data_IF_050786954477
#
_entry.id   IF_050786954477
#
_cell.length_a   1.000
_cell.length_b   1.000
_cell.length_c   1.000
_cell.angle_alpha   90.00
_cell.angle_beta   90.00
_cell.angle_gamma   90.00
#
_symmetry.space_group_name_H-M   'P 1'
#
loop_
_entity.id
_entity.type
_entity.pdbx_description
1 polymer ?
#
# COMPACT_ATOMS: atom_id res chain seq x y z
N UNK A 1 -23.84 -0.46 30.76
CA UNK A 1 -22.87 -1.40 30.70
C UNK A 1 -22.12 -1.19 29.16
N UNK A 2 -20.64 -1.06 29.00
CA UNK A 2 -20.12 -1.17 28.34
C UNK A 2 -19.96 -2.69 27.17
N UNK A 3 -20.39 -2.31 26.07
CA UNK A 3 -20.40 -3.74 25.38
C UNK A 3 -19.04 -3.98 24.70
N UNK A 4 -18.42 -5.03 24.86
CA UNK A 4 -17.20 -6.12 24.02
C UNK A 4 -16.94 -5.26 22.69
N UNK A 5 -15.97 -4.32 22.75
CA UNK A 5 -15.47 -3.69 21.78
C UNK A 5 -14.19 -4.35 21.07
N UNK A 6 -13.74 -4.72 19.99
CA UNK A 6 -12.32 -4.90 19.43
C UNK A 6 -11.51 -3.74 19.29
N UNK A 7 -10.38 -3.59 19.77
CA UNK A 7 -9.17 -3.03 19.43
C UNK A 7 -8.19 -3.55 18.83
N UNK A 8 -7.01 -2.71 17.91
CA UNK A 8 -5.69 -3.36 17.54
C UNK A 8 -4.67 -2.94 18.80
N UNK A 9 -4.08 -4.34 18.88
CA UNK A 9 -3.14 -3.54 19.70
C UNK A 9 -1.18 -3.73 19.21
N UNK A 10 -0.91 -3.00 19.89
CA UNK A 10 1.01 -3.14 19.22
C UNK A 10 1.79 -2.62 20.62
N UNK A 11 3.24 -2.62 20.18
CA UNK A 11 4.31 -2.47 21.27
C UNK A 11 4.85 -1.22 20.60
N UNK A 12 5.66 -0.61 21.20
CA UNK A 12 6.20 0.32 20.90
C UNK A 12 7.07 0.34 19.65
N UNK A 13 7.57 -0.90 19.21
CA UNK A 13 8.02 -1.67 17.91
C UNK A 13 7.66 -0.76 16.83
N UNK A 14 6.38 -1.12 17.29
CA UNK A 14 4.91 -1.07 15.93
C UNK A 14 5.25 -1.99 15.05
N UNK A 15 5.92 -3.25 15.23
CA UNK A 15 6.37 -4.18 13.98
C UNK A 15 5.13 -5.05 14.02
N UNK A 16 4.05 -5.84 15.29
CA UNK A 16 3.54 -6.83 15.03
C UNK A 16 1.63 -6.10 15.59
N UNK A 17 0.59 -6.11 15.09
CA UNK A 17 -0.65 -5.49 15.38
C UNK A 17 -1.55 -6.61 15.68
N UNK A 18 -2.26 -6.93 16.57
CA UNK A 18 -3.13 -7.75 17.08
C UNK A 18 -4.36 -7.76 17.19
N UNK A 19 -5.73 -8.34 17.27
CA UNK A 19 -6.99 -7.71 17.81
C UNK A 19 -7.56 -8.29 18.79
N UNK A 20 -7.63 -7.08 20.00
CA UNK A 20 -7.97 -7.64 21.49
C UNK A 20 -9.45 -7.45 21.41
N UNK A 21 -10.35 -8.39 21.66
CA UNK A 21 -11.68 -7.87 22.74
C UNK A 21 -11.66 -7.76 23.88
N UNK A 22 -12.32 -6.81 24.24
CA UNK A 22 -12.53 -6.35 25.62
C UNK A 22 -13.45 -5.45 25.94
N UNK A 23 -13.99 -5.48 27.07
CA UNK A 23 -14.67 -4.78 27.38
C UNK A 23 -14.22 -3.53 28.71
N UNK A 24 -13.09 -3.79 29.20
CA UNK A 24 -12.47 -2.79 30.18
C UNK A 24 -11.00 -2.63 30.18
N UNK A 25 -10.61 -1.44 30.58
CA UNK A 25 -9.07 -1.36 30.28
C UNK A 25 -8.03 -2.34 31.22
N UNK A 26 -8.48 -2.84 31.94
CA UNK A 26 -7.80 -3.50 32.86
C UNK A 26 -7.88 -5.24 31.88
N UNK A 27 -8.67 -5.53 30.80
CA UNK A 27 -8.87 -6.64 30.17
C UNK A 27 -7.84 -6.38 29.13
N UNK A 28 -7.95 -5.38 28.52
CA UNK A 28 -6.91 -4.87 27.20
C UNK A 28 -5.72 -4.68 27.75
N UNK A 29 -5.26 -3.99 29.12
CA UNK A 29 -3.87 -4.35 29.33
C UNK A 29 -3.28 -5.84 29.58
N UNK A 30 -4.55 -6.81 30.32
CA UNK A 30 -3.79 -7.98 30.27
C UNK A 30 -3.79 -9.07 28.87
N UNK A 31 -4.97 -9.02 27.94
CA UNK A 31 -4.78 -9.38 26.86
C UNK A 31 -4.06 -8.96 26.02
N UNK A 32 -3.75 -7.98 26.12
CA UNK A 32 -2.80 -7.00 24.91
C UNK A 32 -1.14 -7.63 25.30
N UNK A 33 -1.00 -7.59 26.57
CA UNK A 33 0.73 -7.89 27.13
C UNK A 33 0.81 -9.31 26.86
N UNK A 34 -0.02 -9.72 27.07
CA UNK A 34 0.47 -11.45 26.82
C UNK A 34 0.31 -11.46 25.58
N UNK A 35 -0.71 -10.78 24.50
CA UNK A 35 -0.32 -11.13 22.99
C UNK A 35 0.95 -10.61 22.35
N UNK A 36 1.57 -9.33 23.51
CA UNK A 36 2.94 -9.40 23.04
C UNK A 36 3.97 -9.35 23.43
N UNK A 37 3.60 -9.93 24.59
CA UNK A 37 5.28 -10.92 25.20
C UNK A 37 5.73 -10.10 26.03
N UNK A 38 4.87 -8.53 26.83
CA UNK A 38 5.24 -8.01 27.60
C UNK A 38 4.97 -8.31 29.04
N UNK A 39 6.30 -8.31 29.77
CA UNK A 39 6.66 -8.34 31.26
C UNK A 39 6.47 -7.25 32.13
N UNK A 40 5.91 -7.23 33.22
CA UNK A 40 5.69 -6.50 33.99
C UNK A 40 4.18 -4.98 33.72
N UNK A 41 4.67 -3.70 34.46
CA UNK A 41 3.69 -3.19 34.31
C UNK A 41 3.88 -1.86 32.99
N UNK A 42 2.90 -1.84 32.10
CA UNK A 42 2.72 -0.86 30.66
C UNK A 42 1.75 -0.16 30.74
N UNK A 43 2.36 0.88 30.31
CA UNK A 43 1.35 2.40 29.50
C UNK A 43 0.79 1.87 28.16
N UNK A 44 -0.44 2.86 28.22
CA UNK A 44 -1.29 2.33 27.08
C UNK A 44 -1.34 4.16 27.00
N UNK A 45 -1.21 4.08 25.32
CA UNK A 45 -1.27 5.75 24.57
C UNK A 45 -1.91 5.20 22.93
N UNK A 46 -2.26 6.30 22.58
CA UNK A 46 -3.07 5.90 21.55
C UNK A 46 -2.29 6.80 20.39
N UNK A 47 -2.27 6.09 19.31
CA UNK A 47 -1.40 6.84 18.28
C UNK A 47 -0.45 8.06 17.86
N UNK A 48 -1.22 9.42 18.37
CA UNK A 48 -1.34 10.48 18.91
C UNK A 48 -0.08 10.73 20.16
N UNK A 49 -0.01 9.82 21.00
CA UNK A 49 0.62 9.61 22.27
C UNK A 49 -0.22 9.77 23.21
N UNK A 50 -1.89 10.04 22.60
CA UNK A 50 -2.49 10.62 24.51
C UNK A 50 -2.43 9.19 25.30
N UNK A 51 -2.65 9.04 26.23
CA UNK A 51 -2.24 8.54 27.48
C UNK A 51 -3.85 7.94 27.64
N UNK A 52 -3.75 6.50 27.95
CA UNK A 52 -5.01 5.92 28.56
C UNK A 52 -4.52 5.07 29.88
N UNK A 53 -4.97 6.45 30.59
CA UNK A 53 -4.39 5.86 32.34
C UNK A 53 -6.16 5.76 32.82
N UNK A 54 -7.54 5.90 32.48
CA UNK A 54 -8.52 5.87 33.27
C UNK A 54 -9.56 4.85 32.33
N UNK A 55 -10.75 4.36 32.91
CA UNK A 55 -11.23 4.04 31.95
C UNK A 55 -12.87 4.57 31.32
N UNK A 56 -13.28 5.70 31.93
CA UNK A 56 -14.11 6.78 31.53
C UNK A 56 -13.69 7.00 29.99
N UNK A 57 -12.52 7.39 29.85
CA UNK A 57 -11.51 7.80 28.50
C UNK A 57 -11.52 6.54 27.64
N UNK A 58 -10.96 5.15 28.32
CA UNK A 58 -11.27 3.89 27.66
C UNK A 58 -12.93 3.92 26.87
N UNK A 59 -13.97 3.99 27.73
CA UNK A 59 -15.29 3.84 27.43
C UNK A 59 -15.37 4.60 26.30
N UNK A 60 -15.16 5.99 26.24
CA UNK A 60 -15.16 6.65 24.70
C UNK A 60 -13.92 6.40 23.63
N UNK A 61 -13.11 5.31 23.63
CA UNK A 61 -11.94 5.24 22.42
C UNK A 61 -13.37 4.46 21.26
N UNK A 62 -13.37 4.72 20.48
CA UNK A 62 -13.54 3.82 19.47
C UNK A 62 -13.33 2.71 19.27
N UNK A 63 -14.18 1.62 18.87
CA UNK A 63 -13.78 0.38 18.02
C UNK A 63 -12.84 0.34 16.71
N UNK A 64 -11.26 -0.68 16.76
CA UNK A 64 -10.83 -0.51 16.06
C UNK A 64 -9.33 0.14 15.76
N UNK A 65 -9.68 1.21 16.83
CA UNK A 65 -8.48 2.06 17.32
C UNK A 65 -7.20 1.23 17.63
N UNK A 66 -5.99 1.78 17.23
CA UNK A 66 -5.01 1.22 17.38
C UNK A 66 -4.45 1.71 18.73
N UNK A 67 -3.76 0.91 19.42
CA UNK A 67 -3.52 1.39 20.86
C UNK A 67 -1.94 0.80 21.30
N UNK A 68 -1.08 1.53 21.75
CA UNK A 68 0.43 1.11 21.78
C UNK A 68 0.52 0.71 23.26
N UNK A 69 1.19 0.05 23.20
CA UNK A 69 1.76 -0.41 24.84
C UNK A 69 3.33 -0.74 24.69
N UNK A 70 3.78 0.56 26.15
CA UNK A 70 4.89 0.96 26.53
C UNK A 70 5.69 0.15 27.89
N UNK A 71 6.58 -0.28 27.65
CA UNK A 71 7.22 -0.68 29.31
C UNK A 71 7.15 0.84 30.00
N UNK A 72 7.37 0.90 30.97
CA UNK A 72 7.85 2.12 31.93
C UNK A 72 8.79 2.42 31.66
N UNK A 73 9.69 1.76 31.19
CA UNK A 73 11.42 2.45 30.68
C UNK A 73 11.42 2.95 28.86
N UNK A 74 10.32 2.78 28.50
CA UNK A 74 9.99 3.64 27.51
C UNK A 74 9.46 4.91 27.30
N UNK A 75 9.96 5.91 26.29
CA UNK A 75 9.65 6.95 26.36
C UNK A 75 7.90 6.74 25.58
N UNK A 76 7.14 7.31 25.31
CA UNK A 76 5.93 7.14 24.79
C UNK A 76 6.34 8.52 23.49
N UNK A 77 6.04 7.48 22.23
CA UNK A 77 6.89 8.16 21.10
C UNK A 77 5.31 7.92 19.84
N UNK A 78 5.16 9.78 19.44
CA UNK A 78 3.84 9.58 18.43
C UNK A 78 4.09 8.89 17.26
N UNK A 79 2.86 8.54 16.57
CA UNK A 79 2.98 7.93 15.34
C UNK A 79 4.41 8.88 14.49
N UNK A 80 3.65 9.99 14.38
CA UNK A 80 4.59 10.93 13.90
C UNK A 80 5.99 11.04 14.06
N UNK A 81 6.53 10.80 15.18
CA UNK A 81 8.10 11.09 16.05
C UNK A 81 8.70 9.37 15.63
N UNK A 82 7.66 8.27 15.72
CA UNK A 82 8.21 7.06 15.17
C UNK A 82 8.61 7.18 14.33
N UNK A 83 8.05 7.46 13.21
CA UNK A 83 7.38 7.41 11.93
C UNK A 83 9.21 8.55 11.25
N UNK A 84 9.45 9.55 12.40
CA UNK A 84 10.14 10.29 11.44
C UNK A 84 11.55 10.14 12.52
N UNK A 85 11.56 9.14 13.72
CA UNK A 85 13.13 8.41 14.26
C UNK A 85 13.43 6.94 13.25
N UNK A 86 12.35 6.68 12.59
CA UNK A 86 12.40 5.97 11.98
C UNK A 86 13.29 6.31 10.45
N UNK A 87 12.94 7.62 9.90
CA UNK A 87 13.31 8.15 8.75
C UNK A 87 14.26 8.46 9.04
N UNK A 88 15.10 9.61 10.24
CA UNK A 88 16.34 9.11 10.78
C UNK A 88 17.22 8.38 10.84
N UNK A 89 17.02 7.18 11.37
CA UNK A 89 17.74 5.87 11.09
C UNK A 89 18.13 5.30 10.13
N UNK A 90 17.06 5.38 8.88
CA UNK A 90 17.14 4.69 8.03
C UNK A 90 17.80 5.85 7.02
N UNK A 91 17.86 7.22 6.94
CA UNK A 91 18.40 7.81 6.07
C UNK A 91 19.55 7.94 7.20
N UNK A 92 19.96 7.40 8.34
CA UNK A 92 21.16 8.06 9.02
C UNK A 92 22.50 7.97 7.98
N UNK A 93 22.34 6.80 6.86
CA UNK A 93 23.58 7.25 6.08
C UNK A 93 23.47 8.54 5.16
N UNK A 94 22.12 9.28 4.98
CA UNK A 94 22.43 10.13 3.93
C UNK A 94 22.21 11.91 4.98
N UNK A 95 21.73 11.65 6.31
CA UNK A 95 21.62 12.82 6.99
C UNK A 95 22.99 12.50 8.01
N UNK A 96 23.54 11.81 8.06
CA UNK A 96 25.20 12.05 8.76
C UNK A 96 25.93 12.00 7.35
N UNK A 97 25.69 11.41 6.37
CA UNK A 97 26.46 11.89 5.53
C UNK A 97 25.85 13.21 4.45
N UNK A 98 24.83 13.78 4.88
CA UNK A 98 24.49 15.30 4.95
C UNK A 98 24.99 16.22 5.39
N UNK A 99 25.46 16.18 7.07
CA UNK A 99 26.60 17.09 8.19
C UNK A 99 27.81 16.67 8.15
N UNK A 100 28.23 14.98 7.77
CA UNK A 100 29.41 15.36 7.37
C UNK A 100 29.97 15.61 5.90
N UNK A 101 29.20 15.48 4.75
CA UNK A 101 29.97 16.25 3.83
C UNK A 101 29.56 17.53 3.85
N UNK A 102 28.50 18.52 4.78
CA UNK A 102 29.12 19.37 4.95
C UNK A 102 30.40 19.84 5.88
N UNK A 103 30.40 18.68 6.98
CA UNK A 103 31.51 18.92 7.34
C UNK A 103 33.52 18.69 6.57
N UNK A 104 32.83 17.71 5.62
CA UNK A 104 34.10 16.99 4.24
C UNK A 104 34.25 17.85 3.39
N UNK A 105 33.20 18.57 2.64
CA UNK A 105 33.11 19.26 1.32
C UNK A 105 34.87 20.51 1.16
N UNK A 106 35.14 20.63 2.68
CA UNK A 106 36.30 21.33 3.03
C UNK A 106 37.40 20.30 2.50
N UNK A 107 37.11 19.23 2.51
CA UNK A 107 38.61 18.20 1.99
C UNK A 107 38.54 16.91 1.50
N UNK A 108 38.69 16.98 0.12
CA UNK A 108 39.00 16.27 -0.43
C UNK A 108 38.01 14.96 -1.48
N UNK A 109 37.49 14.92 -2.11
CA UNK A 109 36.32 14.27 -2.57
C UNK A 109 36.46 12.91 -3.05
N UNK A 110 37.48 12.39 -3.28
CA UNK A 110 37.83 11.05 -3.45
C UNK A 110 37.37 9.93 -2.80
N UNK A 111 37.67 10.05 -1.72
CA UNK A 111 37.01 8.96 -0.66
C UNK A 111 35.56 8.71 -0.42
N UNK A 112 34.59 9.60 -1.03
CA UNK A 112 33.28 9.84 -0.78
C UNK A 112 32.74 8.45 -1.14
N UNK A 113 33.48 8.50 -2.95
CA UNK A 113 33.08 7.46 -3.95
C UNK A 113 33.34 5.79 -3.33
N UNK A 114 34.33 5.80 -2.66
CA UNK A 114 34.83 4.66 -2.14
C UNK A 114 33.36 3.95 -0.77
N UNK A 115 33.43 4.94 0.39
CA UNK A 115 32.52 5.01 0.94
C UNK A 115 31.07 4.23 0.50
N UNK A 116 30.33 5.01 -0.75
CA UNK A 116 29.56 5.25 -0.80
C UNK A 116 29.08 3.67 -2.08
N UNK A 117 29.88 3.01 -2.43
CA UNK A 117 30.36 1.68 -3.24
C UNK A 117 30.09 0.78 -1.73
N UNK A 118 30.46 0.74 -0.80
CA UNK A 118 30.99 -0.79 0.29
C UNK A 118 29.51 -1.02 1.33
N UNK A 119 28.93 -0.14 0.90
CA UNK A 119 27.51 -0.29 1.86
C UNK A 119 26.09 -0.87 1.40
N UNK A 120 26.93 -1.36 -0.42
CA UNK A 120 25.49 -1.64 -1.03
C UNK A 120 25.05 -3.03 -1.45
N UNK A 121 26.00 -3.82 -0.33
CA UNK A 121 25.84 -5.42 -0.24
C UNK A 121 24.96 -6.10 0.25
N UNK A 122 23.68 -5.69 0.94
CA UNK A 122 22.52 -6.37 1.53
C UNK A 122 20.95 -6.17 0.30
N UNK A 123 21.26 -5.45 -0.46
CA UNK A 123 19.95 -5.14 -1.39
C UNK A 123 20.33 -6.56 -2.05
N UNK A 124 21.46 -7.17 -2.73
CA UNK A 124 21.67 -8.41 -3.95
C UNK A 124 20.97 -9.55 -3.25
N UNK A 125 20.94 -9.60 -2.08
CA UNK A 125 20.56 -10.58 -0.75
C UNK A 125 19.07 -11.23 -1.09
N UNK A 126 18.87 -12.42 -1.76
CA UNK A 126 17.50 -12.69 -1.85
C UNK A 126 16.75 -13.68 -0.55
N UNK A 127 17.44 -14.47 -0.29
CA UNK A 127 17.09 -15.66 0.40
C UNK A 127 16.76 -15.53 1.57
N UNK A 128 16.15 -15.75 2.50
CA UNK A 128 16.16 -15.39 4.26
C UNK A 128 17.62 -16.04 4.83
N UNK A 129 18.50 -16.93 3.61
CA UNK A 129 19.49 -17.65 5.09
C UNK A 129 20.53 -16.57 4.69
N UNK A 130 20.65 -16.22 3.00
CA UNK A 130 21.89 -14.97 2.99
C UNK A 130 21.13 -13.76 3.89
N UNK A 131 19.78 -13.44 4.21
CA UNK A 131 20.17 -12.09 5.34
C UNK A 131 18.98 -12.28 6.40
N UNK A 132 19.39 -12.61 6.97
CA UNK A 132 17.97 -13.23 8.04
C UNK A 132 17.33 -11.90 8.78
N UNK A 133 18.74 -11.37 9.10
CA UNK A 133 18.23 -9.71 9.30
C UNK A 133 16.99 -9.46 8.66
N UNK A 134 16.96 -9.64 7.63
CA UNK A 134 16.19 -8.56 6.69
C UNK A 134 14.67 -9.21 6.96
N UNK A 135 14.26 -10.48 7.67
CA UNK A 135 13.21 -11.50 8.05
C UNK A 135 13.31 -11.61 8.98
N UNK A 136 13.64 -10.53 10.00
CA UNK A 136 13.48 -10.48 11.50
C UNK A 136 11.92 -10.15 11.81
N UNK A 137 11.63 -10.63 13.02
CA UNK A 137 9.82 -10.04 13.53
C UNK A 137 8.69 -10.50 12.55
N UNK A 138 9.48 -11.21 11.52
CA UNK A 138 8.01 -11.55 10.32
C UNK A 138 7.77 -12.66 10.68
N UNK A 139 6.25 -13.42 10.58
CA UNK A 139 5.66 -14.24 10.67
C UNK A 139 5.33 -14.80 9.20
N UNK A 140 6.30 -14.96 9.06
CA UNK A 140 5.72 -15.44 7.33
C UNK A 140 6.57 -16.72 6.58
N UNK A 141 6.13 -17.67 6.01
CA UNK A 141 6.87 -18.54 5.76
C UNK A 141 8.09 -18.40 4.39
N UNK A 142 7.41 -17.25 3.73
CA UNK A 142 8.28 -16.42 2.34
C UNK A 142 9.75 -17.11 2.43
N UNK A 143 10.31 -18.08 1.50
CA UNK A 143 11.99 -17.98 1.97
C UNK A 143 12.83 -16.73 0.79
N UNK A 144 11.92 -15.98 0.17
CA UNK A 144 12.86 -14.92 -0.48
C UNK A 144 12.10 -13.93 -0.34
N UNK A 145 12.98 -12.31 -0.37
CA UNK A 145 12.25 -10.90 0.00
C UNK A 145 11.34 -10.80 -1.06
N UNK A 146 11.40 -10.67 -2.54
CA UNK A 146 11.14 -10.75 -3.34
C UNK A 146 9.08 -11.96 -3.27
N UNK A 147 9.33 -13.21 -3.03
CA UNK A 147 8.07 -13.28 -2.61
C UNK A 147 6.82 -13.22 -1.34
N UNK A 148 7.79 -12.26 -0.22
CA UNK A 148 7.42 -11.50 0.72
C UNK A 148 6.42 -10.17 0.07
N UNK A 149 7.41 -9.46 -0.74
CA UNK A 149 7.17 -8.49 -1.61
C UNK A 149 5.72 -8.43 -2.22
N UNK A 150 5.47 -10.00 -2.97
CA UNK A 150 4.44 -10.18 -3.74
C UNK A 150 3.31 -10.49 -3.07
N UNK A 151 3.73 -11.03 -1.97
CA UNK A 151 2.23 -11.53 -0.78
C UNK A 151 1.82 -9.61 -0.52
N UNK A 152 2.75 -8.84 0.06
CA UNK A 152 2.15 -7.97 0.33
C UNK A 152 1.53 -6.87 -0.43
N UNK A 153 1.98 -6.93 -1.83
CA UNK A 153 1.00 -6.15 -2.95
C UNK A 153 -0.05 -6.87 -3.22
N UNK A 154 -0.01 -8.54 -3.08
CA UNK A 154 -1.57 -9.38 -3.29
C UNK A 154 -2.50 -8.61 -2.36
N UNK A 155 -1.61 -8.45 -0.95
CA UNK A 155 -2.61 -8.12 0.26
C UNK A 155 -3.02 -7.07 0.17
N UNK A 156 -2.39 -6.03 -0.15
CA UNK A 156 -3.42 -4.55 -1.05
C UNK A 156 -4.08 -4.69 -1.85
N UNK A 157 -3.63 -5.22 -3.12
CA UNK A 157 -5.21 -5.23 -4.20
C UNK A 157 -6.16 -5.79 -3.61
N UNK A 158 -6.05 -7.02 -2.59
CA UNK A 158 -7.46 -7.53 -2.18
C UNK A 158 -7.95 -6.23 -1.02
N UNK A 159 -7.08 -6.06 -0.16
CA UNK A 159 -7.98 -4.84 0.39
C UNK A 159 -8.86 -3.92 -0.33
N UNK A 160 -7.89 -3.46 -1.42
CA UNK A 160 -8.87 -2.40 -2.40
C UNK A 160 -10.35 -3.40 -2.73
N UNK A 161 -10.34 -4.71 -3.64
CA UNK A 161 -11.07 -5.35 -3.63
C UNK A 161 -12.11 -5.53 -2.44
N UNK A 162 -12.03 -6.11 -1.17
CA UNK A 162 -12.73 -5.83 0.09
C UNK A 162 -13.71 -4.46 0.57
N UNK A 163 -12.65 -3.63 0.21
CA UNK A 163 -13.28 -1.98 0.29
C UNK A 163 -14.48 -1.93 -0.38
N UNK A 164 -14.04 -2.31 -2.07
CA UNK A 164 -14.88 -2.20 -2.92
C UNK A 164 -15.90 -3.06 -2.93
N UNK A 165 -16.15 -4.38 -2.17
CA UNK A 165 -17.61 -4.85 -1.97
C UNK A 165 -18.13 -4.48 -0.79
N UNK A 166 -16.90 -3.86 0.13
CA UNK A 166 -17.88 -3.54 1.43
C UNK A 166 -18.67 -1.99 1.10
N UNK A 167 -18.61 -0.78 0.30
CA UNK A 167 -18.77 0.23 -0.74
C UNK A 167 -19.82 0.17 -1.17
N UNK A 168 -19.61 -1.01 -1.85
CA UNK A 168 -21.00 -1.33 -3.19
C UNK A 168 -22.04 -1.98 -2.51
N UNK A 169 -21.96 -2.91 -1.08
CA UNK A 169 -23.38 -3.70 -0.89
C UNK A 169 -23.83 -2.61 0.67
N UNK A 170 -23.29 -1.46 0.90
CA UNK A 170 -23.82 -0.60 1.53
C UNK A 170 -24.65 0.49 0.65
N UNK A 171 -24.68 0.55 -1.00
CA UNK A 171 -25.17 1.55 -1.51
C UNK A 171 -26.45 0.82 -1.83
N UNK A 172 -27.83 2.06 -1.77
CA UNK A 172 -29.26 1.76 -1.94
C UNK A 172 -29.34 1.10 -3.48
N UNK A 173 -28.84 1.26 -4.05
CA UNK A 173 -28.90 0.34 -5.62
C UNK A 173 -28.83 -0.64 -5.95
N UNK A 174 -27.64 -1.10 -4.94
CA UNK A 174 -27.61 -2.69 -4.81
C UNK A 174 -28.16 -2.98 -3.40
N UNK A 175 -28.47 -2.75 -2.40
CA UNK A 175 -29.49 -2.98 -1.49
C UNK A 175 -31.05 -3.28 -1.88
N UNK A 176 -31.76 -2.12 -2.25
CA UNK A 176 -33.47 -2.00 -2.68
C UNK A 176 -33.75 -2.33 -4.37
N UNK A 177 -32.34 -2.38 -5.52
CA UNK A 177 -33.02 -2.72 -7.12
C UNK A 177 -32.47 -4.03 -7.07
N UNK A 178 -33.58 -5.20 -6.98
CA UNK A 178 -32.78 -6.61 -7.86
C UNK A 178 -32.04 -6.94 -8.90
N UNK A 179 -32.58 -5.98 -9.96
CA UNK A 179 -32.14 -6.26 -10.94
C UNK A 179 -30.67 -5.34 -11.47
N UNK A 180 -30.64 -4.53 -10.50
CA UNK A 180 -29.18 -3.66 -10.70
C UNK A 180 -28.28 -4.24 -9.51
N UNK A 181 -28.79 -5.23 -8.49
CA UNK A 181 -27.95 -5.95 -7.74
C UNK A 181 -27.44 -6.98 -8.29
N UNK A 182 -28.18 -7.64 -9.03
CA UNK A 182 -27.54 -9.09 -10.45
C UNK A 182 -26.62 -8.64 -11.11
N UNK A 183 -26.75 -7.47 -11.52
CA UNK A 183 -25.55 -6.97 -12.34
C UNK A 183 -24.50 -6.96 -11.83
N UNK A 184 -24.37 -5.92 -10.92
CA UNK A 184 -23.17 -5.81 -9.72
C UNK A 184 -22.90 -7.43 -9.21
N UNK A 185 -23.64 -8.27 -8.84
CA UNK A 185 -22.78 -9.82 -8.59
C UNK A 185 -21.85 -9.83 -9.72
N UNK A 186 -22.79 -9.92 -11.14
CA UNK A 186 -22.07 -9.92 -12.03
C UNK A 186 -20.74 -9.19 -12.07
N UNK A 187 -20.50 -8.19 -11.75
CA UNK A 187 -19.55 -7.48 -11.76
C UNK A 187 -18.20 -7.66 -10.98
N UNK A 188 -18.72 -8.30 -9.75
CA UNK A 188 -18.23 -8.35 -8.58
C UNK A 188 -17.19 -9.93 -9.03
N UNK A 189 -18.44 -10.81 -9.85
CA UNK A 189 -17.66 -12.04 -10.45
C UNK A 189 -16.54 -12.08 -11.01
N UNK A 190 -16.76 -11.39 -12.06
CA UNK A 190 -15.94 -10.61 -13.62
C UNK A 190 -14.65 -10.22 -12.34
N UNK A 191 -14.34 -9.06 -11.60
CA UNK A 191 -13.44 -8.69 -11.06
C UNK A 191 -12.65 -9.67 -10.21
N UNK A 192 -13.34 -10.47 -9.50
CA UNK A 192 -12.54 -11.66 -9.06
C UNK A 192 -12.31 -12.48 -9.68
N UNK A 193 -12.60 -12.87 -10.65
CA UNK A 193 -11.67 -14.26 -11.71
C UNK A 193 -10.87 -13.24 -12.31
N UNK A 194 -11.03 -12.37 -12.90
CA UNK A 194 -9.99 -11.84 -13.33
C UNK A 194 -8.89 -10.99 -12.29
N UNK A 195 -8.99 -10.69 -11.33
CA UNK A 195 -7.68 -10.38 -10.16
C UNK A 195 -7.12 -11.83 -9.81
N UNK A 196 -8.08 -13.29 -9.98
CA UNK A 196 -7.15 -14.69 -9.51
C UNK A 196 -6.25 -14.72 -10.88
N UNK A 197 -6.87 -14.45 -12.28
CA UNK A 197 -5.93 -14.49 -13.17
C UNK A 197 -4.89 -13.58 -12.85
N UNK A 198 -5.07 -12.02 -12.74
CA UNK A 198 -4.26 -11.44 -12.09
C UNK A 198 -3.08 -11.26 -11.26
N UNK A 199 -3.18 -12.79 -10.63
CA UNK A 199 -2.66 -13.14 -9.63
C UNK A 199 -2.60 -11.64 -8.32
N UNK A 200 -3.58 -10.98 -8.18
CA UNK A 200 -3.40 -9.82 -7.52
C UNK A 200 -2.47 -8.79 -7.59
N UNK A 201 -2.27 -9.17 -8.75
CA UNK A 201 -1.13 -7.74 -9.22
C UNK A 201 0.30 -8.05 -8.07
N UNK A 202 0.54 -9.23 -7.43
CA UNK A 202 1.50 -9.50 -6.71
C UNK A 202 2.99 -8.72 -7.06
N UNK A 203 2.72 -8.92 -8.63
CA UNK A 203 4.52 -8.31 -8.95
C UNK A 203 4.85 -6.72 -8.89
N UNK A 204 3.39 -6.10 -8.58
CA UNK A 204 3.77 -4.59 -8.43
C UNK A 204 4.81 -4.48 -7.39
N UNK A 205 5.59 -5.45 -6.60
CA UNK A 205 6.19 -5.03 -5.08
C UNK A 205 7.49 -6.06 -5.72
N UNK A 206 7.24 -6.44 -6.89
CA UNK A 206 8.22 -7.87 -6.81
C UNK A 206 9.41 -7.57 -7.55
N UNK A 207 10.56 -6.90 -7.98
CA UNK A 207 11.63 -6.45 -8.79
C UNK A 207 12.19 -7.45 -9.49
N UNK A 208 11.95 -8.07 -9.74
CA UNK A 208 11.89 -9.12 -10.65
C UNK A 208 10.92 -8.94 -11.59
N UNK A 209 9.68 -8.38 -11.63
CA UNK A 209 9.24 -7.97 -12.07
C UNK A 209 9.19 -6.49 -13.12
N UNK A 210 10.67 -5.64 -12.50
CA UNK A 210 10.51 -4.82 -12.78
C UNK A 210 11.09 -4.50 -14.41
N UNK A 211 10.89 -3.12 -15.15
CA UNK A 211 11.60 -2.84 -16.75
C UNK A 211 12.40 -3.35 -16.28
N UNK A 212 12.95 -3.99 -17.52
CA UNK A 212 14.59 -4.08 -17.96
C UNK A 212 14.99 -2.71 -18.23
N UNK A 213 16.00 -2.46 -17.35
CA UNK A 213 16.61 -0.99 -17.60
C UNK A 213 16.97 -0.42 -18.90
N UNK A 214 17.30 -1.60 -20.14
CA UNK A 214 17.32 -1.46 -20.99
C UNK A 214 16.47 -1.42 -22.58
N UNK A 215 15.02 -1.06 -22.54
CA UNK A 215 14.70 -1.25 -23.79
C UNK A 215 13.33 -0.33 -23.87
N UNK A 216 13.46 0.57 -24.70
CA UNK A 216 12.70 1.08 -26.05
C UNK A 216 12.99 -0.28 -27.05
N UNK A 217 12.10 -0.99 -27.36
CA UNK A 217 11.79 -1.77 -28.24
C UNK A 217 12.72 -3.29 -28.28
N UNK A 218 12.12 -4.47 -27.29
CA UNK A 218 11.72 -5.68 -27.65
C UNK A 218 11.69 -6.61 -26.93
N UNK A 219 10.68 -7.45 -26.57
CA UNK A 219 10.52 -8.46 -25.32
C UNK A 219 11.79 -9.77 -25.78
N UNK A 220 12.74 -9.70 -24.99
CA UNK A 220 12.99 -11.44 -24.34
C UNK A 220 13.46 -11.62 -23.08
N UNK A 221 12.82 -12.10 -22.14
CA UNK A 221 12.61 -13.72 -21.85
C UNK A 221 11.72 -14.14 -20.67
N UNK A 222 11.15 -15.28 -21.15
CA UNK A 222 9.97 -16.35 -20.61
C UNK A 222 10.33 -16.55 -19.28
N UNK A 223 9.79 -16.24 -17.83
CA UNK A 223 9.53 -17.12 -16.52
C UNK A 223 8.93 -18.29 -17.33
N UNK A 224 9.91 -19.30 -16.58
CA UNK A 224 8.97 -20.75 -16.86
C UNK A 224 8.07 -20.66 -15.50
N UNK A 225 6.77 -21.11 -16.23
CA UNK A 225 6.13 -22.36 -16.79
C UNK A 225 4.52 -21.43 -17.41
N UNK A 226 5.20 -20.61 -18.10
CA UNK A 226 3.59 -20.59 -19.19
C UNK A 226 3.43 -21.60 -20.22
N UNK A 227 2.47 -22.61 -19.91
CA UNK A 227 2.26 -23.08 -21.76
C UNK A 227 1.06 -22.66 -22.11
N UNK A 228 1.27 -22.16 -23.23
CA UNK A 228 0.31 -20.96 -24.49
C UNK A 228 0.94 -20.32 -25.06
N UNK A 229 1.62 -20.76 -26.17
CA UNK A 229 1.77 -20.39 -27.32
C UNK A 229 0.33 -20.26 -27.60
N UNK A 230 -0.42 -19.06 -27.87
CA UNK A 230 -1.84 -18.81 -28.59
C UNK A 230 -1.87 -17.30 -28.53
N UNK A 231 -2.10 -16.23 -29.76
CA UNK A 231 -2.35 -15.29 -29.32
C UNK A 231 -3.79 -14.64 -28.68
N UNK A 232 -3.31 -14.07 -27.61
CA UNK A 232 -4.56 -13.54 -26.70
C UNK A 232 -5.34 -12.49 -27.03
N UNK A 233 -6.92 -13.01 -26.98
CA UNK A 233 -8.05 -12.41 -27.90
C UNK A 233 -8.71 -11.61 -26.73
N UNK A 234 -7.86 -11.44 -25.08
CA UNK A 234 -8.34 -10.83 -24.13
C UNK A 234 -7.43 -11.09 -22.85
N UNK A 235 -6.33 -10.13 -23.45
CA UNK A 235 -5.01 -10.12 -22.02
C UNK A 235 -5.03 -9.01 -21.40
N UNK A 236 -4.83 -8.37 -20.42
CA UNK A 236 -4.33 -7.07 -20.03
C UNK A 236 -3.47 -6.51 -20.72
N UNK A 237 -2.64 -5.28 -20.86
CA UNK A 237 -1.50 -4.82 -21.74
C UNK A 237 -0.25 -4.98 -20.60
N UNK A 238 1.21 -5.66 -21.34
CA UNK A 238 2.16 -5.71 -20.58
C UNK A 238 2.33 -4.84 -19.35
N UNK A 239 2.02 -3.76 -19.93
CA UNK A 239 2.43 -2.11 -18.95
C UNK A 239 1.23 -2.54 -17.95
N UNK A 240 0.15 -3.12 -17.48
CA UNK A 240 -0.52 -2.87 -16.95
C UNK A 240 -0.07 -4.26 -15.76
N UNK A 241 1.30 -4.54 -15.34
CA UNK A 241 1.68 -5.85 -14.70
C UNK A 241 2.74 -5.63 -14.17
N UNK A 242 3.64 -4.01 -14.53
CA UNK A 242 4.73 -3.68 -14.33
C UNK A 242 4.80 -3.66 -12.93
N UNK A 243 6.20 -4.15 -12.18
CA UNK A 243 6.62 -3.61 -10.64
C UNK A 243 6.74 -1.79 -10.63
N UNK A 244 6.29 -1.60 -9.80
CA UNK A 244 6.31 -0.20 -9.16
C UNK A 244 8.19 0.22 -8.88
N UNK A 245 8.80 -0.79 -8.59
CA UNK A 245 10.41 -1.00 -8.52
C UNK A 245 11.28 -1.05 -9.11
N UNK A 246 12.61 -0.63 -9.42
CA UNK A 246 13.62 -1.25 -10.26
C UNK A 246 13.75 -2.74 -10.30
N UNK A 247 14.80 -2.82 -10.83
CA UNK A 247 15.69 -4.10 -10.62
C UNK A 247 16.41 -4.60 -9.42
N UNK A 248 16.93 -3.37 -8.79
CA UNK A 248 17.44 -3.62 -7.51
C UNK A 248 16.43 -3.55 -6.59
N UNK A 249 15.06 -3.08 -6.77
CA UNK A 249 13.59 -2.74 -5.67
C UNK A 249 14.04 -1.71 -5.29
N UNK A 250 14.48 -0.52 -5.92
CA UNK A 250 13.94 0.87 -5.39
C UNK A 250 12.91 1.57 -5.76
N UNK A 251 11.97 1.65 -5.42
CA UNK A 251 10.34 2.24 -5.49
C UNK A 251 10.33 3.83 -5.76
N UNK A 252 10.51 4.80 -6.60
CA UNK A 252 10.18 5.87 -6.51
C UNK A 252 8.92 6.72 -6.22
N UNK A 253 8.79 7.43 -5.59
CA UNK A 253 7.40 8.29 -5.33
C UNK A 253 7.55 8.97 -6.88
N UNK A 254 5.68 8.86 -7.16
CA UNK A 254 5.13 9.43 -8.58
C UNK A 254 4.38 10.35 -8.17
N UNK A 255 4.55 11.50 -6.93
CA UNK A 255 4.02 12.27 -6.34
C UNK A 255 2.30 12.32 -5.80
N UNK A 256 1.99 13.43 -5.95
CA UNK A 256 0.65 13.33 -5.08
C UNK A 256 -0.27 12.79 -6.43
N UNK A 257 -1.46 12.65 -6.28
CA UNK A 257 -2.36 11.95 -6.85
C UNK A 257 -2.84 13.07 -7.79
N UNK A 258 -2.82 14.46 -7.81
CA UNK A 258 -3.12 15.77 -8.63
C UNK A 258 -2.14 16.33 -9.14
N UNK A 259 -0.40 15.49 -9.08
CA UNK A 259 0.92 16.04 -9.40
C UNK A 259 1.30 14.98 -11.02
N UNK A 260 1.83 15.50 -11.51
CA UNK A 260 2.63 14.39 -12.91
C UNK A 260 3.38 13.90 -11.75
N UNK A 261 4.51 14.50 -10.60
CA UNK A 261 5.83 13.91 -10.28
C UNK A 261 6.21 14.32 -9.08
N UNK A 262 6.94 14.09 -8.61
CA UNK A 262 7.18 14.03 -7.03
C UNK A 262 7.71 15.36 -6.58
N UNK A 263 7.25 16.47 -6.09
CA UNK A 263 8.23 17.83 -5.95
C UNK A 263 9.91 17.47 -5.17
N UNK A 264 10.06 16.15 -5.00
CA UNK A 264 11.25 16.20 -3.95
C UNK A 264 11.88 15.14 -5.01
N UNK A 265 11.15 14.68 -6.33
CA UNK A 265 12.25 14.33 -7.78
C UNK A 265 12.12 12.50 -7.55
N UNK A 266 13.31 12.16 -7.83
CA UNK A 266 14.25 11.24 -7.46
C UNK A 266 14.49 10.83 -6.10
N UNK A 267 14.55 11.84 -5.20
CA UNK A 267 15.42 11.51 -4.05
C UNK A 267 14.23 10.98 -3.29
N UNK A 268 13.35 11.32 -3.29
CA UNK A 268 12.12 10.53 -2.92
C UNK A 268 11.51 9.22 -3.20
N UNK A 269 12.47 8.05 -2.45
CA UNK A 269 12.65 7.10 -2.74
C UNK A 269 12.66 5.88 -1.58
N UNK A 270 12.59 4.87 -1.84
CA UNK A 270 12.73 3.92 -0.69
C UNK A 270 12.99 2.56 -1.33
N UNK A 271 14.32 1.83 -0.71
CA UNK A 271 14.60 0.20 -1.24
C UNK A 271 14.21 -0.63 0.04
N UNK A 272 12.68 -1.17 0.09
CA UNK A 272 12.25 -2.11 1.28
C UNK A 272 13.33 -3.60 1.00
N UNK A 273 14.31 -3.73 -0.25
CA UNK A 273 14.62 -4.91 -0.03
C UNK A 273 16.39 -4.91 0.64
N UNK A 274 16.37 -3.71 0.98
CA UNK A 274 17.94 -3.20 1.43
C UNK A 274 17.89 -3.61 3.28
N UNK A 275 17.27 -3.67 3.81
CA UNK A 275 17.04 -3.78 5.09
C UNK A 275 15.90 -3.73 6.12
N UNK A 276 15.56 -4.43 7.42
CA UNK A 276 14.53 -4.50 7.65
C UNK A 276 13.49 -3.32 8.22
N UNK A 277 14.37 -2.15 8.55
CA UNK A 277 13.92 -1.00 8.60
C UNK A 277 13.44 -0.17 7.06
N UNK A 278 13.91 -0.38 6.53
CA UNK A 278 13.88 0.30 4.91
C UNK A 278 12.22 -0.23 4.72
N UNK A 279 11.80 -2.15 4.61
CA UNK A 279 11.17 -3.03 4.87
C UNK A 279 9.63 -2.22 5.55
N UNK A 280 10.03 -2.04 7.14
CA UNK A 280 8.72 -1.62 7.84
C UNK A 280 8.47 -0.26 7.62
N UNK A 281 9.41 0.81 6.79
CA UNK A 281 9.01 1.93 6.64
C UNK A 281 8.18 2.15 5.07
N UNK A 282 8.22 1.25 4.20
CA UNK A 282 7.86 0.89 3.27
C UNK A 282 6.02 0.26 3.30
N UNK A 283 5.43 0.01 4.56
CA UNK A 283 4.32 -0.18 5.14
C UNK A 283 3.43 1.26 4.96
N UNK A 284 4.40 2.15 5.19
CA UNK A 284 3.73 4.22 5.13
C UNK A 284 3.65 4.20 3.71
N UNK A 285 4.03 3.78 2.69
CA UNK A 285 3.94 3.83 1.60
C UNK A 285 2.44 3.58 0.81
N UNK A 286 1.56 4.88 0.65
CA UNK A 286 0.68 4.83 -0.55
C UNK A 286 0.64 4.18 -1.86
N UNK A 287 -0.39 3.54 -2.04
CA UNK A 287 -0.74 3.06 -3.31
C UNK A 287 -1.87 3.58 -3.81
N UNK A 288 -2.43 4.84 -4.13
CA UNK A 288 -3.53 5.65 -4.23
C UNK A 288 -4.34 5.67 -5.78
N UNK A 289 -5.49 5.69 -5.53
CA UNK A 289 -5.91 5.89 -6.56
C UNK A 289 -5.94 7.34 -6.97
N UNK A 290 -5.64 7.46 -7.96
CA UNK A 290 -5.68 9.09 -8.90
C UNK A 290 -7.01 9.53 -9.24
N UNK A 291 -7.59 8.85 -9.59
CA UNK A 291 -9.02 8.82 -9.52
C UNK A 291 -10.03 8.09 -8.53
N UNK A 292 -10.50 9.16 -7.71
CA UNK A 292 -11.48 8.66 -6.62
C UNK A 292 -12.23 7.50 -6.62
N UNK A 293 -12.08 6.01 -5.70
CA UNK A 293 -12.81 4.99 -5.69
C UNK A 293 -14.21 5.33 -5.45
N UNK A 294 -14.24 5.67 -4.82
CA UNK A 294 -15.50 6.31 -3.65
C UNK A 294 -16.06 7.51 -4.25
N UNK A 295 -16.15 8.26 -4.63
CA UNK A 295 -16.53 9.55 -4.98
C UNK A 295 -17.06 9.52 -6.72
N UNK A 296 -15.51 8.83 -7.42
CA UNK A 296 -16.49 8.84 -8.69
C UNK A 296 -16.01 7.59 -9.10
N UNK A 297 -15.34 6.46 -9.60
CA UNK A 297 -15.39 5.02 -9.71
C UNK A 297 -16.73 4.31 -9.34
N UNK A 298 -17.15 4.12 -8.33
CA UNK A 298 -18.47 3.69 -7.69
C UNK A 298 -19.70 4.08 -7.94
N UNK A 299 -19.70 5.24 -7.96
CA UNK A 299 -21.12 5.77 -7.87
C UNK A 299 -21.23 6.15 -9.60
N UNK A 300 -20.28 6.12 -10.67
CA UNK A 300 -20.64 6.07 -12.60
C UNK A 300 -20.71 4.61 -12.35
N UNK A 301 -19.98 3.69 -12.00
CA UNK A 301 -20.52 2.28 -12.14
C UNK A 301 -22.11 1.76 -11.60
N UNK A 302 -22.13 2.47 -10.88
CA UNK A 302 -24.16 2.55 -10.30
C UNK A 302 -24.84 3.50 -11.27
N UNK A 303 -24.06 4.22 -11.36
CA UNK A 303 -25.20 4.84 -12.11
C UNK A 303 -25.37 4.18 -13.94
N UNK A 304 -24.31 3.73 -14.15
CA UNK A 304 -24.10 3.08 -15.78
C UNK A 304 -25.33 1.54 -15.54
N UNK A 305 -25.02 1.25 -14.40
CA UNK A 305 -26.06 0.31 -14.11
C UNK A 305 -27.38 0.31 -13.95
N UNK A 306 -27.50 1.74 -13.13
CA UNK A 306 -29.31 2.10 -13.08
C UNK A 306 -29.42 2.23 -14.53
N UNK A 307 -28.98 3.30 -15.67
CA UNK A 307 -29.54 4.10 -16.56
C UNK A 307 -29.50 3.17 -17.77
N UNK A 308 -28.80 2.25 -18.04
CA UNK A 308 -28.56 1.32 -19.37
C UNK A 308 -29.44 1.20 -19.79
N UNK A 309 -29.68 1.88 -21.40
CA UNK A 309 -30.26 1.31 -22.48
C UNK A 309 -30.53 -0.37 -22.48
N UNK A 310 -31.51 -0.93 -23.00
CA UNK A 310 -31.39 -2.48 -23.45
C UNK A 310 -30.84 -2.49 -24.63
N UNK A 311 -30.01 -3.34 -24.78
CA UNK A 311 -28.75 -4.20 -25.80
C UNK A 311 -27.58 -3.56 -25.26
N UNK A 312 -27.07 -2.41 -23.97
CA UNK A 312 -25.75 -2.30 -23.57
C UNK A 312 -25.22 -3.00 -23.19
N UNK A 313 -24.47 -3.27 -22.68
CA UNK A 313 -23.67 -3.91 -22.15
C UNK A 313 -22.05 -2.89 -21.04
N UNK A 314 -22.39 -3.21 -19.69
CA UNK A 314 -21.38 -2.57 -19.21
C UNK A 314 -19.64 -3.16 -19.29
N UNK A 315 -18.89 -2.17 -19.42
CA UNK A 315 -17.53 -2.30 -19.85
C UNK A 315 -16.62 -2.55 -18.43
N UNK A 316 -17.15 -3.99 -18.17
CA UNK A 316 -16.00 -3.88 -16.82
C UNK A 316 -14.99 -3.86 -16.89
N UNK A 317 -14.10 -4.41 -17.53
CA UNK A 317 -12.60 -3.91 -18.18
C UNK A 317 -12.01 -2.57 -17.48
N UNK A 318 -12.84 -1.52 -17.81
CA UNK A 318 -12.88 -0.30 -17.54
C UNK A 318 -12.40 0.26 -16.32
N UNK A 319 -13.78 -0.72 -15.43
CA UNK A 319 -13.62 -0.02 -13.97
C UNK A 319 -12.68 -1.47 -13.54
N UNK A 320 -12.41 -2.19 -13.84
CA UNK A 320 -11.48 -3.11 -13.45
C UNK A 320 -9.63 -2.69 -13.43
N UNK A 321 -9.73 -2.28 -14.60
CA UNK A 321 -8.22 -0.93 -14.40
C UNK A 321 -8.44 0.17 -13.73
N UNK A 322 -9.16 0.72 -13.45
CA UNK A 322 -9.59 2.29 -12.69
C UNK A 322 -9.49 1.68 -11.14
N UNK A 323 -9.88 0.20 -10.74
CA UNK A 323 -9.65 -0.33 -9.11
C UNK A 323 -8.11 -0.83 -9.09
N UNK A 324 -7.46 -1.33 -9.60
CA UNK A 324 -6.53 -2.50 -10.20
C UNK A 324 -5.01 -2.33 -10.12
N UNK A 325 -5.26 -1.54 -11.60
CA UNK A 325 -4.22 -1.60 -11.87
C UNK A 325 -3.03 0.12 -11.62
N UNK A 326 -1.89 -0.27 -12.70
CA UNK A 326 -1.13 0.97 -12.19
C UNK A 326 -1.83 1.85 -13.47
N UNK A 327 -2.66 2.16 -13.93
CA UNK A 327 -3.85 2.91 -14.71
C UNK A 327 -4.00 3.92 -14.25
N UNK A 328 -4.53 3.30 -12.47
CA UNK A 328 -4.60 4.59 -11.85
C UNK A 328 -4.31 4.40 -10.06
N UNK A 329 -3.30 3.62 -10.02
CA UNK A 329 -2.99 3.37 -8.90
C UNK A 329 -1.68 4.40 -8.82
N UNK A 330 -1.52 4.99 -8.19
CA UNK A 330 0.08 5.67 -7.84
C UNK A 330 0.84 5.61 -6.92
N UNK A 331 2.01 5.60 -6.71
CA UNK A 331 3.26 4.81 -5.46
C UNK A 331 3.30 6.57 -5.19
N UNK A 332 2.99 6.64 -3.86
CA UNK A 332 3.05 8.07 -3.10
C UNK A 332 3.47 7.69 -1.10
N UNK A 333 4.40 8.87 -0.73
CA UNK A 333 4.09 8.51 0.56
C UNK A 333 2.86 9.25 1.01
N UNK A 334 2.13 8.42 2.34
CA UNK A 334 1.01 9.18 2.53
C UNK A 334 2.31 10.47 3.26
N UNK A 335 1.62 11.14 3.73
CA UNK A 335 2.72 12.62 4.26
C UNK A 335 2.03 13.00 5.44
N UNK A 336 2.19 12.76 6.34
CA UNK A 336 2.95 13.12 7.91
C UNK A 336 3.42 14.61 7.55
N UNK A 337 4.38 14.61 6.58
CA UNK A 337 4.67 16.30 6.04
C UNK A 337 4.41 17.21 5.56
N UNK A 338 3.07 16.79 4.47
CA UNK A 338 2.24 17.76 3.86
C UNK A 338 0.44 17.52 4.41
N UNK A 339 0.57 18.54 5.14
CA UNK A 339 -1.00 19.21 5.37
C UNK A 339 -1.27 19.65 4.74
N UNK A 340 -2.26 19.56 3.65
CA UNK A 340 -3.49 20.62 3.80
C UNK A 340 -4.52 19.37 3.30
N UNK A 341 -5.45 19.13 4.12
CA UNK A 341 -6.92 18.64 3.91
C UNK A 341 -7.33 18.95 3.04
N UNK A 342 -7.26 18.84 1.65
CA UNK A 342 -8.38 19.32 0.73
C UNK A 342 -8.59 18.02 0.10
N UNK A 343 -10.04 18.58 0.16
CA UNK A 343 -10.97 17.58 -0.27
C UNK A 343 -11.02 17.44 -1.73
N UNK A 344 -11.01 16.40 -2.46
CA UNK A 344 -10.81 16.08 -4.16
C UNK A 344 -12.27 16.39 -4.74
N UNK A 345 -12.29 17.40 -5.44
CA UNK A 345 -13.11 18.34 -6.34
C UNK A 345 -13.76 16.87 -7.11
N UNK A 346 -14.53 16.72 -7.57
CA UNK A 346 -15.06 15.36 -8.14
C UNK A 346 -14.54 16.03 -10.02
N UNK A 347 -13.82 15.02 -10.93
CA UNK A 347 -13.29 15.63 -11.70
C UNK A 347 -14.30 14.57 -12.85
N UNK A 348 -15.00 15.45 -13.73
CA UNK A 348 -16.55 15.01 -14.43
C UNK A 348 -15.41 14.22 -15.51
N UNK A 349 -15.98 12.99 -15.54
CA UNK A 349 -15.56 12.13 -17.07
C UNK A 349 -16.50 12.92 -18.31
N UNK A 350 -15.90 13.54 -19.22
CA UNK A 350 -16.33 13.60 -20.23
C UNK A 350 -16.65 12.33 -21.12
N UNK A 351 -17.44 12.24 -21.10
CA UNK A 351 -18.22 11.62 -22.32
C UNK A 351 -18.13 11.53 -23.65
N UNK A 352 -16.61 10.89 -24.14
CA UNK A 352 -16.83 10.89 -25.79
C UNK A 352 -18.07 10.46 -26.79
N UNK A 353 -18.96 11.55 -27.07
CA UNK A 353 -19.70 11.10 -27.94
C UNK A 353 -19.05 10.98 -29.69
N UNK A 354 -18.95 9.81 -30.02
CA UNK A 354 -18.64 8.94 -31.26
C UNK A 354 -19.17 10.30 -32.31
N UNK A 355 -19.08 11.34 -33.03
CA UNK A 355 -19.73 11.91 -33.59
C UNK A 355 -19.91 11.03 -35.08
N UNK A 356 -21.07 9.83 -35.51
CA UNK A 356 -21.39 9.88 -36.80
C UNK A 356 -21.51 10.52 -37.57
N UNK A 357 -20.20 10.40 -38.21
CA UNK A 357 -20.02 11.08 -39.62
C UNK A 357 -20.99 10.71 -40.98
N UNK A 358 -22.21 10.74 -40.90
CA UNK A 358 -23.33 10.10 -42.33
C UNK A 358 -22.47 11.80 -42.91
N UNK A 359 -21.49 11.13 -43.83
CA UNK A 359 -22.16 12.13 -45.21
C UNK A 359 -22.46 11.42 -46.18
N UNK A 360 -23.05 11.50 -46.74
CA UNK A 360 -24.67 11.55 -47.82
C UNK A 360 -24.58 12.80 -48.43
N UNK A 361 -23.86 12.39 -49.70
CA UNK A 361 -24.00 13.52 -50.95
C UNK A 361 -23.24 13.06 -52.10
#
# INVERSE_FOLDING_TARGET
MVGMKGYKVTDSSRSRMFGVACDSLRQLRSKGSTRLGLNGDVYLALDDGTIIDDEDYFALIPPQTVIVFYRKTEAVVTGADFILNILRRVNAGYLTAGEKAGEFLSGKAEDLVKFLREDGKSGGKSNREDDPGWFSDLETNATTKEEYMFRKSQDRIKGYFYKFLSDARKNSVYTHNPKSRKELDGCIRYFKNKLQEDFYFGCFFDRRCAKASDEVDKPRLKPKRWRGEDEVPNGLPKYDRLSYCDSEGRFVCQGRWDTSECEFGFRHSINPYLDRESRILFSTWNFDHRIEKSRTVLPTLFEVVQNRRIGQEVNYDYFYRLLFTNVNLKSDVLVIVTIPNSVHAPSRLEFGSEENNESGS
#
